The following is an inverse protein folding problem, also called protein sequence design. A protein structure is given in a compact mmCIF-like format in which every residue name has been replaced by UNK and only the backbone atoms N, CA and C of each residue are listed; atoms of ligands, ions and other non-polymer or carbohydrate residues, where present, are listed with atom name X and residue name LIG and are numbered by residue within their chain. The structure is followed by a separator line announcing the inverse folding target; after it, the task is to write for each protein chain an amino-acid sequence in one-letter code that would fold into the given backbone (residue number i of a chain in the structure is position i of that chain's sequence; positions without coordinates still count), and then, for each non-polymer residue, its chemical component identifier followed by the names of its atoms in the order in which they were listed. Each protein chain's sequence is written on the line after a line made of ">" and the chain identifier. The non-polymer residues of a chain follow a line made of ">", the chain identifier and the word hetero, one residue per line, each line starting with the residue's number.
data_IF_335622634173
#
_entry.id   IF_335622634173
#
_cell.length_a   1.000
_cell.length_b   1.000
_cell.length_c   1.000
_cell.angle_alpha   90.00
_cell.angle_beta   90.00
_cell.angle_gamma   90.00
#
_symmetry.space_group_name_H-M   'P 1'
#
loop_
_entity.id
_entity.type
_entity.pdbx_description
1 polymer ?
#
# COMPACT_ATOMS: atom_id res chain seq x y z
N UNK A 1 15.72 22.27 24.86
CA UNK A 1 14.78 22.93 25.13
C UNK A 1 13.64 22.32 25.43
N UNK A 2 12.98 22.00 26.92
CA UNK A 2 11.83 21.91 27.61
C UNK A 2 10.69 22.77 27.75
N UNK A 3 9.60 22.19 27.26
CA UNK A 3 8.21 23.42 27.33
C UNK A 3 7.81 22.69 27.84
N UNK A 4 7.23 23.62 29.40
CA UNK A 4 6.91 22.74 30.34
C UNK A 4 5.06 23.12 30.38
N UNK A 5 3.88 22.98 29.74
CA UNK A 5 2.65 23.98 29.96
C UNK A 5 2.65 23.16 31.16
N UNK A 6 2.07 24.25 32.17
CA UNK A 6 0.75 24.57 33.35
C UNK A 6 -0.31 24.65 33.14
N UNK A 7 -0.87 24.10 33.04
CA UNK A 7 -2.46 24.37 33.24
C UNK A 7 -2.99 24.25 34.59
N UNK A 8 -3.39 25.78 34.41
CA UNK A 8 -4.33 25.98 35.81
C UNK A 8 -5.51 25.44 35.65
N UNK A 9 -6.66 24.89 37.03
CA UNK A 9 -7.62 24.32 36.76
C UNK A 9 -8.78 25.63 36.97
N UNK A 10 -9.44 25.48 36.20
CA UNK A 10 -11.04 25.86 36.38
C UNK A 10 -11.99 25.32 37.13
N UNK A 11 -12.40 25.63 38.05
CA UNK A 11 -13.49 24.68 39.04
C UNK A 11 -15.25 25.20 38.53
N UNK A 12 -15.71 23.78 39.33
CA UNK A 12 -16.74 23.08 38.17
C UNK A 12 -18.57 24.14 38.64
N UNK A 13 -19.18 24.30 37.84
CA UNK A 13 -20.82 24.02 38.38
C UNK A 13 -21.22 23.97 37.46
N UNK A 14 -22.01 22.58 37.02
CA UNK A 14 -22.97 21.97 36.04
C UNK A 14 -23.25 20.47 36.39
N UNK A 15 -23.07 19.54 37.08
CA UNK A 15 -23.06 18.34 37.40
C UNK A 15 -24.69 17.60 37.05
N UNK A 16 -25.08 18.18 35.42
CA UNK A 16 -26.51 17.52 35.18
C UNK A 16 -25.97 15.78 35.22
N UNK A 17 -26.32 14.81 35.75
CA UNK A 17 -25.88 13.53 35.94
C UNK A 17 -26.70 12.51 34.46
N UNK A 18 -25.98 13.20 33.37
CA UNK A 18 -26.54 11.83 32.53
C UNK A 18 -25.54 11.16 32.44
N UNK A 19 -25.51 9.33 32.91
CA UNK A 19 -24.88 8.37 32.46
C UNK A 19 -23.74 8.73 31.36
N UNK A 20 -22.63 8.84 31.40
CA UNK A 20 -22.05 9.17 30.14
C UNK A 20 -21.71 7.46 30.34
N UNK A 21 -21.86 6.88 29.62
CA UNK A 21 -21.66 5.41 28.51
C UNK A 21 -20.57 5.77 28.36
N UNK A 22 -19.56 5.25 28.76
CA UNK A 22 -17.94 5.71 28.08
C UNK A 22 -18.09 4.66 26.78
N UNK A 23 -18.28 5.88 25.87
CA UNK A 23 -17.47 5.16 24.36
C UNK A 23 -16.30 4.91 24.65
N UNK A 24 -15.61 3.92 24.56
CA UNK A 24 -14.19 3.87 24.42
C UNK A 24 -14.33 4.00 23.46
N UNK A 25 -13.16 5.44 22.74
CA UNK A 25 -12.81 5.48 21.22
C UNK A 25 -11.80 4.35 21.06
N UNK A 26 -12.38 2.83 20.01
CA UNK A 26 -11.47 2.44 19.72
C UNK A 26 -10.51 3.11 18.67
N UNK A 27 -9.13 3.04 18.48
CA UNK A 27 -8.09 3.40 17.62
C UNK A 27 -8.98 3.37 16.64
N UNK A 28 -8.45 4.44 15.51
CA UNK A 28 -9.19 4.51 14.16
C UNK A 28 -8.45 4.27 13.24
N UNK A 29 -7.75 3.19 12.36
CA UNK A 29 -6.93 2.83 11.12
C UNK A 29 -7.11 3.08 9.89
N UNK A 30 -6.22 3.71 9.37
CA UNK A 30 -6.25 3.81 8.04
C UNK A 30 -4.97 3.32 7.17
N UNK A 31 -5.00 3.09 6.14
CA UNK A 31 -3.60 2.33 5.35
C UNK A 31 -3.85 3.10 3.91
N UNK A 32 -2.52 3.48 3.75
CA UNK A 32 -2.33 3.98 2.34
C UNK A 32 -1.53 2.79 1.27
N UNK A 33 -2.17 2.85 0.07
CA UNK A 33 -1.35 2.50 -0.86
C UNK A 33 -1.11 3.00 -2.08
N UNK A 34 0.03 3.05 -2.66
CA UNK A 34 0.34 3.69 -3.98
C UNK A 34 0.37 2.65 -4.85
N UNK A 35 -0.11 2.68 -6.07
CA UNK A 35 0.14 1.70 -6.97
C UNK A 35 0.69 2.70 -8.10
N UNK A 36 0.76 1.12 -9.24
CA UNK A 36 1.57 1.94 -10.83
C UNK A 36 3.53 2.28 -10.30
N UNK A 37 3.92 1.90 -9.46
CA UNK A 37 5.05 2.02 -9.31
C UNK A 37 6.20 0.82 -10.35
N UNK A 38 7.18 1.66 -10.16
CA UNK A 38 8.30 0.90 -11.32
C UNK A 38 8.57 1.54 -12.68
N UNK A 39 7.92 2.15 -13.50
CA UNK A 39 7.67 2.57 -14.65
C UNK A 39 8.80 3.80 -14.72
N UNK A 40 8.79 3.99 -13.51
CA UNK A 40 9.82 6.00 -13.53
C UNK A 40 10.14 5.69 -12.25
N UNK A 41 11.57 5.57 -12.24
CA UNK A 41 12.41 5.53 -10.46
C UNK A 41 12.62 6.64 -10.02
N UNK A 42 12.73 7.91 -11.24
CA UNK A 42 12.75 9.06 -10.61
C UNK A 42 11.19 9.97 -10.06
N UNK A 43 10.57 9.48 -10.00
CA UNK A 43 9.01 9.79 -9.92
C UNK A 43 8.28 8.98 -8.78
N UNK A 44 8.90 8.17 -9.04
CA UNK A 44 8.49 6.77 -7.78
C UNK A 44 9.43 7.34 -6.54
N UNK A 45 10.59 7.42 -6.88
CA UNK A 45 11.15 8.12 -5.61
C UNK A 45 10.76 9.03 -4.84
N UNK A 46 10.12 10.04 -5.62
CA UNK A 46 9.62 10.89 -4.63
C UNK A 46 7.95 10.61 -3.53
N UNK A 47 7.49 9.28 -4.33
CA UNK A 47 6.63 8.93 -3.75
C UNK A 47 7.25 8.26 -2.22
N UNK A 48 8.64 7.09 -2.52
CA UNK A 48 9.20 6.76 -1.57
C UNK A 48 9.81 7.74 -0.70
N UNK A 49 10.06 8.88 -0.88
CA UNK A 49 10.34 10.20 0.47
C UNK A 49 9.30 10.56 1.34
N UNK A 50 7.85 10.47 0.92
CA UNK A 50 6.86 10.59 2.06
C UNK A 50 6.91 10.48 3.20
N UNK A 51 6.95 11.72 4.13
CA UNK A 51 7.58 11.32 5.59
C UNK A 51 5.81 10.24 6.09
N UNK A 52 5.76 9.24 5.80
CA UNK A 52 4.61 8.53 6.60
C UNK A 52 4.49 6.81 5.99
N UNK A 53 3.89 6.10 6.85
CA UNK A 53 3.76 4.85 6.85
C UNK A 53 3.12 4.44 5.75
N UNK A 54 3.74 4.19 4.83
CA UNK A 54 2.75 4.38 3.12
C UNK A 54 3.35 2.88 2.66
N UNK A 55 1.94 2.09 2.18
CA UNK A 55 2.49 0.84 1.14
C UNK A 55 2.93 1.21 -0.31
N UNK A 56 3.73 0.35 -0.93
CA UNK A 56 3.97 0.84 -2.39
C UNK A 56 4.15 -0.76 -2.78
N UNK A 57 2.99 -0.58 -4.37
CA UNK A 57 2.88 -1.57 -5.29
C UNK A 57 3.45 -1.88 -6.27
N UNK A 58 3.98 -2.63 -6.77
CA UNK A 58 5.61 -2.54 -7.41
C UNK A 58 5.30 -3.45 -8.80
N UNK A 59 4.99 -2.96 -9.95
CA UNK A 59 4.15 -3.72 -11.29
C UNK A 59 5.44 -4.50 -11.46
N UNK A 60 5.44 -5.88 -11.64
CA UNK A 60 6.82 -6.60 -11.99
C UNK A 60 7.66 -6.59 -13.03
N UNK A 61 6.94 -6.28 -13.87
CA UNK A 61 7.73 -6.27 -15.16
C UNK A 61 8.11 -5.13 -15.76
N UNK A 62 8.02 -3.89 -14.87
CA UNK A 62 8.44 -2.65 -15.27
C UNK A 62 10.18 -2.22 -15.41
N UNK A 63 10.61 -1.60 -15.87
CA UNK A 63 11.96 -1.30 -15.94
C UNK A 63 12.69 -1.03 -14.73
N UNK A 64 12.22 -0.91 -13.65
CA UNK A 64 12.74 -0.39 -12.35
C UNK A 64 12.36 -0.96 -11.39
N UNK A 65 11.78 -2.45 -11.48
CA UNK A 65 10.56 -3.42 -10.77
C UNK A 65 11.67 -4.08 -9.39
N UNK A 66 12.80 -4.16 -9.34
CA UNK A 66 13.47 -5.03 -8.89
C UNK A 66 14.84 -4.09 -7.85
N UNK A 67 14.85 -2.83 -8.43
CA UNK A 67 15.42 -1.97 -8.23
C UNK A 67 14.98 -1.08 -7.34
N UNK A 68 13.75 -0.97 -7.60
CA UNK A 68 12.71 0.03 -6.42
C UNK A 68 12.18 -0.48 -5.50
N UNK A 69 11.97 -1.75 -5.33
CA UNK A 69 11.43 -2.77 -4.23
C UNK A 69 12.98 -2.24 -3.60
N UNK A 70 14.05 -2.84 -3.52
CA UNK A 70 15.29 -2.93 -2.65
C UNK A 70 14.97 -1.27 -2.08
N UNK A 71 15.15 -0.38 -3.20
CA UNK A 71 15.24 0.96 -2.42
C UNK A 71 14.13 1.28 -1.51
N UNK A 72 13.04 0.82 -1.71
CA UNK A 72 11.37 1.53 -1.25
C UNK A 72 12.26 0.06 0.53
N UNK A 73 12.36 -0.83 0.37
CA UNK A 73 12.91 -1.83 1.19
C UNK A 73 13.68 -1.25 2.52
N UNK A 74 14.53 -0.62 1.86
CA UNK A 74 16.14 0.27 2.27
C UNK A 74 15.54 1.36 3.39
N UNK A 75 14.65 2.02 2.45
CA UNK A 75 13.76 2.97 3.13
C UNK A 75 12.87 2.36 4.34
N UNK A 76 12.37 1.28 4.83
CA UNK A 76 11.83 0.73 6.05
C UNK A 76 10.75 0.61 5.38
N UNK A 77 9.96 0.84 3.99
CA UNK A 77 8.79 0.70 3.94
C UNK A 77 8.19 -0.55 3.36
N UNK A 78 6.68 -0.58 3.23
CA UNK A 78 6.31 -1.95 2.94
C UNK A 78 5.99 -2.22 1.42
N UNK A 79 5.90 -3.14 0.61
CA UNK A 79 5.78 -3.65 -0.70
C UNK A 79 4.70 -4.53 -1.08
N UNK A 80 4.30 -4.54 -1.97
CA UNK A 80 3.33 -5.11 -2.50
C UNK A 80 3.51 -5.12 -4.18
N UNK A 81 3.09 -6.87 -4.34
CA UNK A 81 3.26 -6.68 -6.33
C UNK A 81 2.21 -6.27 -6.67
N UNK A 82 2.32 -5.70 -7.53
CA UNK A 82 1.16 -4.45 -8.25
C UNK A 82 0.66 -6.04 -9.40
N UNK A 83 -0.12 -6.43 -9.51
CA UNK A 83 -0.42 -7.58 -10.41
C UNK A 83 -1.13 -7.70 -11.70
N UNK A 84 -0.65 -7.16 -12.75
CA UNK A 84 -1.98 -6.84 -14.33
C UNK A 84 -2.89 -8.03 -14.41
N UNK A 85 -4.23 -7.69 -14.38
CA UNK A 85 -5.48 -8.65 -14.76
C UNK A 85 -5.94 -8.51 -15.17
N UNK A 86 -6.87 -9.26 -16.52
CA UNK A 86 -7.39 -9.15 -17.32
C UNK A 86 -8.91 -8.01 -16.50
N UNK A 87 -9.43 -7.47 -17.34
CA UNK A 87 -10.48 -6.27 -17.72
C UNK A 87 -11.28 -6.37 -18.20
N UNK A 88 -12.85 -5.73 -17.96
CA UNK A 88 -13.98 -5.91 -18.85
C UNK A 88 -13.81 -5.26 -19.98
N UNK A 89 -13.03 -4.11 -20.52
CA UNK A 89 -12.90 -3.20 -21.23
C UNK A 89 -11.41 -2.95 -22.36
N UNK A 90 -11.84 -4.59 -22.42
CA UNK A 90 -10.31 -4.95 -23.13
C UNK A 90 -9.00 -4.13 -23.66
N UNK A 91 -9.02 -3.76 -22.40
CA UNK A 91 -7.83 -2.14 -22.21
C UNK A 91 -6.61 -2.75 -22.09
N UNK A 92 -5.68 -2.86 -22.06
CA UNK A 92 -3.98 -3.40 -22.56
C UNK A 92 -3.53 -3.00 -20.94
N UNK A 93 -3.09 -4.44 -20.54
CA UNK A 93 -2.98 -5.08 -19.28
C UNK A 93 -1.88 -4.90 -18.83
N UNK A 94 -0.66 -5.17 -19.47
CA UNK A 94 0.67 -4.59 -19.52
C UNK A 94 1.56 -5.84 -19.82
N UNK A 95 2.77 -6.31 -19.61
CA UNK A 95 3.57 -7.27 -19.54
C UNK A 95 3.14 -8.42 -18.33
N UNK A 96 3.01 -9.48 -18.45
CA UNK A 96 2.87 -10.71 -17.74
C UNK A 96 1.63 -10.61 -17.22
N UNK A 97 0.63 -10.48 -17.83
CA UNK A 97 -1.17 -10.16 -17.15
C UNK A 97 -1.44 -11.71 -17.22
N UNK A 98 -2.31 -11.64 -16.25
CA UNK A 98 -2.91 -12.97 -15.99
C UNK A 98 -4.51 -12.32 -16.49
N UNK A 99 -4.70 -13.65 -17.45
CA UNK A 99 -6.12 -14.07 -18.56
C UNK A 99 -7.22 -14.58 -18.05
N UNK A 100 -8.22 -14.92 -17.81
CA UNK A 100 -9.39 -15.80 -17.99
C UNK A 100 -8.79 -17.68 -18.64
N UNK A 101 -8.35 -17.13 -19.82
CA UNK A 101 -8.11 -18.20 -20.69
C UNK A 101 -6.64 -18.98 -20.09
N UNK A 102 -5.82 -18.47 -18.91
CA UNK A 102 -4.74 -19.22 -18.43
C UNK A 102 -5.11 -20.64 -17.69
N UNK A 103 -4.54 -21.93 -18.09
CA UNK A 103 -4.82 -22.71 -16.90
C UNK A 103 -4.24 -22.60 -15.76
N UNK A 104 -5.20 -23.46 -14.60
CA UNK A 104 -4.05 -22.99 -12.96
C UNK A 104 -3.03 -23.42 -12.87
N UNK A 105 -2.33 -24.14 -13.29
CA UNK A 105 -1.20 -24.41 -13.47
C UNK A 105 0.00 -23.19 -14.29
N UNK A 106 -0.33 -22.70 -15.18
CA UNK A 106 -0.04 -21.53 -15.82
C UNK A 106 -0.41 -19.92 -15.23
N UNK A 107 -1.12 -19.90 -14.21
CA UNK A 107 -2.17 -18.90 -13.92
C UNK A 107 -0.52 -18.75 -12.19
N UNK A 108 -0.86 -20.02 -11.50
CA UNK A 108 0.17 -20.17 -10.59
C UNK A 108 1.52 -19.37 -11.08
N UNK A 109 2.64 -20.42 -12.07
CA UNK A 109 3.84 -19.90 -13.02
C UNK A 109 3.75 -18.35 -12.98
N UNK A 110 2.89 -17.79 -13.76
CA UNK A 110 2.90 -16.26 -13.90
C UNK A 110 2.78 -16.04 -12.42
N UNK A 111 1.83 -16.21 -11.55
CA UNK A 111 2.12 -15.21 -10.22
C UNK A 111 3.46 -15.37 -9.25
N UNK A 112 3.86 -16.58 -9.83
CA UNK A 112 5.48 -17.07 -9.09
C UNK A 112 6.33 -16.23 -9.41
N UNK A 113 6.39 -16.04 -10.95
CA UNK A 113 6.78 -15.49 -11.74
C UNK A 113 6.90 -13.68 -11.29
N UNK A 114 6.05 -13.36 -11.19
CA UNK A 114 5.73 -11.80 -10.98
C UNK A 114 6.21 -11.52 -9.59
N UNK A 115 5.78 -12.49 -8.66
CA UNK A 115 6.59 -12.35 -7.30
C UNK A 115 7.94 -12.25 -7.00
N UNK A 116 8.83 -13.07 -7.65
CA UNK A 116 10.40 -13.18 -7.62
C UNK A 116 10.97 -11.76 -8.42
N UNK A 117 10.25 -11.08 -8.86
CA UNK A 117 10.40 -10.04 -9.86
C UNK A 117 10.43 -8.69 -8.77
N UNK A 118 9.73 -8.51 -7.32
CA UNK A 118 9.60 -7.66 -6.55
C UNK A 118 10.17 -8.66 -5.48
N UNK A 119 10.97 -8.10 -4.81
CA UNK A 119 11.91 -8.58 -3.86
C UNK A 119 11.35 -7.89 -2.42
N UNK A 120 11.05 -8.63 -1.40
CA UNK A 120 10.67 -8.02 -0.17
C UNK A 120 9.10 -7.78 -0.30
N UNK A 121 8.36 -7.67 -1.03
CA UNK A 121 6.62 -8.24 -1.03
C UNK A 121 6.42 -8.67 0.34
N UNK A 122 5.29 -8.56 0.73
CA UNK A 122 4.34 -8.93 1.81
C UNK A 122 3.29 -9.15 1.20
N UNK A 123 2.99 -8.77 0.18
CA UNK A 123 1.34 -9.11 -0.09
C UNK A 123 1.46 -8.80 -1.91
N UNK A 124 0.24 -8.63 -2.39
CA UNK A 124 -0.23 -8.79 -4.06
C UNK A 124 -1.30 -7.50 -3.51
N UNK A 125 -1.22 -6.92 -4.56
CA UNK A 125 -2.57 -6.14 -5.18
C UNK A 125 -2.39 -6.19 -6.30
N UNK A 126 -4.20 -5.87 -7.22
CA UNK A 126 -4.72 -6.14 -8.55
C UNK A 126 -4.35 -4.70 -9.48
N UNK A 127 -3.81 -4.71 -10.30
CA UNK A 127 -3.51 -3.94 -11.32
C UNK A 127 -4.55 -4.39 -12.53
N UNK A 128 -5.81 -3.73 -12.13
CA UNK A 128 -7.42 -4.11 -13.46
C UNK A 128 -7.71 -4.80 -12.71
N UNK A 129 -8.13 -5.84 -13.34
CA UNK A 129 -8.78 -7.01 -12.71
C UNK A 129 -10.42 -7.06 -12.38
N UNK A 130 -10.81 -6.38 -13.49
CA UNK A 130 -12.21 -6.53 -13.46
C UNK A 130 -13.20 -7.71 -14.32
N UNK A 131 -12.30 -8.42 -15.03
CA UNK A 131 -13.25 -9.59 -15.80
C UNK A 131 -13.68 -10.74 -14.81
#
# INVERSE_FOLDING_TARGET
>A
MLLLLLAAPFSNADQTNVAQAGFTAHPVYISIIIDDLGNSYSRDLRAVRLPAPVTYSILPYSAHATRLAQTVHEAGKEIMVHLPMQNLRDMPIGPGGLTNKLTHPAFKLAVSNAVSRVPHATGINNHMGSF
#
